data_IF_162047580469
#
_entry.id   IF_162047580469
#
_cell.length_a   1.000
_cell.length_b   1.000
_cell.length_c   1.000
_cell.angle_alpha   90.00
_cell.angle_beta   90.00
_cell.angle_gamma   90.00
#
_symmetry.space_group_name_H-M   'P 1'
#
loop_
_entity.id
_entity.type
_entity.pdbx_description
1 polymer ?
#
# COMPACT_ATOMS: atom_id res chain seq x y z
N UNK A 1 2.89 -13.72 7.81
CA UNK A 1 2.53 -13.20 6.68
C UNK A 1 1.55 -13.00 6.79
N UNK A 2 0.45 -13.26 7.56
CA UNK A 2 -0.80 -12.67 7.93
C UNK A 2 -0.81 -10.85 8.30
N UNK A 3 0.02 -10.66 8.65
CA UNK A 3 0.03 -9.18 9.15
C UNK A 3 0.34 -8.43 7.77
N UNK A 4 1.32 -9.09 6.91
CA UNK A 4 1.51 -8.58 5.37
C UNK A 4 0.42 -8.63 4.72
N UNK A 5 -0.33 -9.77 4.49
CA UNK A 5 -1.62 -9.79 3.85
C UNK A 5 -2.68 -8.60 4.41
N UNK A 6 -2.97 -8.44 6.14
CA UNK A 6 -3.73 -7.37 6.43
C UNK A 6 -3.20 -6.13 5.96
N UNK A 7 -1.77 -5.95 5.81
CA UNK A 7 -1.49 -4.24 5.13
C UNK A 7 -1.76 -4.55 3.79
N UNK A 8 -1.67 -5.61 3.22
CA UNK A 8 -2.06 -5.34 1.69
C UNK A 8 -3.55 -5.14 1.64
N UNK A 9 -4.48 -5.57 1.85
CA UNK A 9 -5.88 -5.80 1.95
C UNK A 9 -6.05 -4.08 2.61
N UNK A 10 -5.68 -3.67 4.05
CA UNK A 10 -5.89 -1.98 4.26
C UNK A 10 -5.08 -1.21 3.06
N UNK A 11 -4.33 -1.32 2.67
CA UNK A 11 -3.40 -0.64 1.53
C UNK A 11 -4.68 -0.64 0.08
N UNK A 12 -4.81 -1.33 -0.10
CA UNK A 12 -5.89 -1.42 -1.41
C UNK A 12 -7.35 -0.83 -0.87
N UNK A 13 -7.85 -1.17 0.08
CA UNK A 13 -9.05 -0.47 1.00
C UNK A 13 -8.69 1.23 0.40
N UNK A 14 -7.66 1.59 1.26
CA UNK A 14 -7.42 3.25 1.49
C UNK A 14 -7.08 3.32 0.28
N UNK A 15 -6.59 2.94 -0.99
CA UNK A 15 -6.29 3.26 -2.25
C UNK A 15 -7.45 3.55 -3.11
N UNK A 16 -8.27 2.26 -2.54
CA UNK A 16 -9.38 2.60 -3.19
C UNK A 16 -10.45 3.88 -2.48
N UNK A 17 -10.96 4.14 -1.45
CA UNK A 17 -11.46 4.94 -0.66
C UNK A 17 -11.04 6.22 -0.89
N UNK A 18 -9.45 6.35 -1.49
CA UNK A 18 -8.87 8.01 -2.11
C UNK A 18 -9.35 8.19 -2.99
N UNK A 19 -9.81 7.17 -3.91
CA UNK A 19 -10.18 7.56 -5.62
C UNK A 19 -11.42 7.83 -5.45
N UNK A 20 -12.65 6.82 -4.70
CA UNK A 20 -13.79 7.37 -4.82
C UNK A 20 -13.73 8.95 -4.23
N UNK A 21 -13.06 9.54 -2.90
CA UNK A 21 -13.33 10.46 -2.36
C UNK A 21 -12.95 11.49 -3.29
N UNK A 22 -11.67 11.85 -3.85
CA UNK A 22 -11.06 12.39 -5.66
C UNK A 22 -12.14 12.40 -6.54
N UNK A 23 -12.76 10.92 -7.25
CA UNK A 23 -13.59 11.62 -8.00
C UNK A 23 -14.76 12.03 -7.49
N UNK A 24 -15.00 11.80 -6.28
CA UNK A 24 -16.61 12.90 -5.61
C UNK A 24 -16.43 14.34 -5.60
N UNK A 25 -15.24 14.76 -4.74
CA UNK A 25 -14.91 16.00 -5.12
C UNK A 25 -14.61 16.57 -6.46
N UNK A 26 -14.24 15.55 -7.85
CA UNK A 26 -13.87 16.21 -9.38
C UNK A 26 -15.44 16.08 -9.77
N UNK A 27 -16.81 15.51 -9.35
CA UNK A 27 -17.87 15.82 -9.84
C UNK A 27 -19.05 17.23 -8.92
N UNK A 28 -18.32 17.21 -7.65
CA UNK A 28 -18.88 18.13 -6.95
C UNK A 28 -18.78 19.50 -7.48
N UNK A 29 -17.29 20.04 -7.28
CA UNK A 29 -16.42 20.92 -7.93
C UNK A 29 -17.59 21.92 -8.84
N UNK A 30 -17.16 21.13 -9.86
CA UNK A 30 -18.19 21.80 -11.23
C UNK A 30 -19.70 22.31 -10.70
N UNK A 31 -20.76 20.99 -9.97
CA UNK A 31 -22.06 21.61 -9.63
C UNK A 31 -21.68 22.16 -8.68
N UNK A 32 -20.86 22.84 -7.75
CA UNK A 32 -20.82 23.58 -6.60
C UNK A 32 -20.56 25.07 -7.79
N UNK A 33 -19.86 25.54 -8.46
CA UNK A 33 -19.77 26.57 -9.07
C UNK A 33 -20.57 26.63 -10.35
N UNK A 34 -21.48 25.63 -10.57
CA UNK A 34 -22.93 26.20 -11.79
C UNK A 34 -23.82 27.00 -10.42
N UNK A 35 -23.92 26.55 -9.51
CA UNK A 35 -24.85 26.55 -8.55
C UNK A 35 -24.65 27.96 -8.40
N UNK A 36 -23.42 28.64 -8.30
CA UNK A 36 -23.00 30.36 -8.05
C UNK A 36 -23.85 31.14 -9.04
N UNK A 37 -24.20 30.69 -10.48
CA UNK A 37 -25.02 31.80 -11.35
C UNK A 37 -26.54 31.91 -10.71
N UNK A 38 -26.94 31.13 -9.66
CA UNK A 38 -28.06 30.87 -9.67
C UNK A 38 -29.08 31.23 -7.93
N UNK A 39 -28.21 30.05 -7.31
CA UNK A 39 -28.46 30.29 -5.67
C UNK A 39 -27.12 30.55 -5.15
N UNK A 40 -26.76 31.71 -4.27
CA UNK A 40 -25.34 31.80 -3.38
C UNK A 40 -25.13 31.14 -2.21
N UNK A 41 -26.47 30.46 -1.61
CA UNK A 41 -27.02 29.75 -0.31
C UNK A 41 -26.61 28.58 -0.68
N UNK A 42 -27.10 27.62 -2.11
CA UNK A 42 -26.74 26.60 -2.07
C UNK A 42 -25.18 26.67 -2.24
N UNK A 43 -25.01 27.39 -3.60
CA UNK A 43 -23.25 26.92 -3.95
C UNK A 43 -22.77 27.65 -2.56
N UNK A 44 -22.75 27.74 -1.23
CA UNK A 44 -21.76 27.97 -0.04
C UNK A 44 -21.91 26.82 0.41
N UNK A 45 -23.39 25.82 0.55
CA UNK A 45 -23.67 24.58 1.02
C UNK A 45 -22.95 23.65 0.51
N UNK A 46 -22.44 23.26 -1.04
CA UNK A 46 -21.96 22.45 -1.72
C UNK A 46 -20.48 22.28 -2.10
N UNK A 47 -20.13 24.28 -1.47
CA UNK A 47 -18.33 24.39 -1.06
C UNK A 47 -17.91 23.95 0.50
N UNK A 48 -19.01 23.69 1.47
CA UNK A 48 -18.67 23.31 2.41
C UNK A 48 -18.43 21.65 2.89
N UNK A 49 -19.91 21.02 1.53
CA UNK A 49 -19.58 19.50 1.66
C UNK A 49 -17.89 19.63 0.96
N UNK A 50 -17.56 19.98 -0.04
CA UNK A 50 -16.37 20.20 -0.82
C UNK A 50 -15.03 20.18 0.22
N UNK A 51 -15.36 21.02 1.12
CA UNK A 51 -14.08 21.57 1.69
C UNK A 51 -13.89 20.08 3.21
N UNK A 52 -15.12 19.67 3.47
CA UNK A 52 -14.95 18.61 4.22
C UNK A 52 -14.23 17.05 3.72
N UNK A 53 -14.68 16.87 2.50
CA UNK A 53 -14.26 15.67 1.82
C UNK A 53 -12.94 15.69 1.69
N UNK A 54 -12.43 17.11 1.32
CA UNK A 54 -10.85 17.55 1.15
C UNK A 54 -10.47 17.36 2.62
N UNK A 55 -11.08 17.82 3.44
CA UNK A 55 -9.65 17.53 4.29
C UNK A 55 -9.73 15.81 5.06
N UNK A 56 -11.27 15.31 4.93
CA UNK A 56 -11.06 13.88 4.90
C UNK A 56 -9.95 13.07 3.75
N UNK A 57 -10.20 13.20 2.31
CA UNK A 57 -9.24 12.78 1.58
C UNK A 57 -7.87 13.14 2.09
N UNK A 58 -7.48 14.53 2.54
CA UNK A 58 -5.77 14.39 3.32
C UNK A 58 -6.17 13.79 3.92
N UNK A 59 -6.73 13.31 4.98
CA UNK A 59 -6.28 12.77 6.13
C UNK A 59 -5.93 11.20 5.72
N UNK A 60 -7.14 10.63 4.53
CA UNK A 60 -6.85 9.47 3.99
C UNK A 60 -5.33 9.74 3.23
N UNK A 61 -4.76 9.90 2.33
CA UNK A 61 -3.78 10.02 1.77
C UNK A 61 -2.54 10.00 3.05
N UNK A 62 -2.42 10.92 4.28
CA UNK A 62 -1.83 10.55 5.05
C UNK A 62 -1.92 9.43 5.67
N UNK A 63 -2.51 8.54 6.26
CA UNK A 63 -2.61 7.34 6.26
C UNK A 63 -2.58 6.74 5.44
N UNK A 64 -2.41 6.30 3.91
CA UNK A 64 -2.11 5.51 3.02
C UNK A 64 -0.39 5.96 2.86
N UNK A 65 -0.32 6.93 2.52
CA UNK A 65 1.30 7.12 3.29
C UNK A 65 1.84 6.72 4.11
N UNK A 66 1.71 6.92 5.29
CA UNK A 66 2.12 5.62 6.46
C UNK A 66 2.13 4.67 6.59
N UNK A 67 1.12 3.89 5.96
CA UNK A 67 0.73 2.44 5.75
C UNK A 67 2.03 1.86 4.60
N UNK A 68 1.98 2.92 3.80
CA UNK A 68 2.69 2.43 2.31
C UNK A 68 4.11 2.60 2.71
N UNK A 69 4.57 3.64 4.07
CA UNK A 69 6.04 3.39 4.10
C UNK A 69 6.41 2.35 5.31
N UNK A 70 5.57 1.87 5.95
CA UNK A 70 5.43 0.62 6.57
C UNK A 70 5.56 -0.67 5.85
N UNK A 71 5.03 -0.16 4.72
CA UNK A 71 5.14 -1.72 3.88
C UNK A 71 6.36 -1.96 3.14
N UNK A 72 6.59 -0.39 2.61
CA UNK A 72 8.09 -1.02 2.01
C UNK A 72 9.09 -1.14 2.72
N UNK A 73 9.12 -0.30 4.22
CA UNK A 73 10.61 -0.67 4.77
C UNK A 73 10.29 -2.19 5.34
N UNK A 74 9.10 -2.93 5.70
CA UNK A 74 9.21 -4.21 6.14
C UNK A 74 10.09 -5.14 4.94
N UNK A 75 9.32 -4.83 3.34
CA UNK A 75 10.24 -5.29 1.89
C UNK A 75 11.19 -5.45 2.26
N UNK A 76 12.15 -3.57 2.44
CA UNK A 76 13.42 -3.60 2.76
C UNK A 76 13.85 -4.58 3.37
N UNK A 77 13.52 -4.90 5.04
CA UNK A 77 13.86 -5.77 5.89
C UNK A 77 14.21 -6.67 5.37
N UNK A 78 12.96 -7.62 4.92
CA UNK A 78 13.22 -8.74 4.34
C UNK A 78 13.93 -9.15 2.96
N UNK A 79 14.20 -7.99 2.34
CA UNK A 79 15.37 -8.38 1.32
C UNK A 79 16.70 -8.36 1.70
N UNK A 80 17.01 -7.15 2.67
CA UNK A 80 18.27 -7.09 3.34
C UNK A 80 18.46 -8.91 4.21
N UNK A 81 17.52 -9.39 5.02
CA UNK A 81 17.73 -10.55 5.38
C UNK A 81 18.53 -11.70 4.41
N UNK A 82 17.53 -11.83 2.99
CA UNK A 82 17.53 -12.63 1.95
C UNK A 82 19.02 -12.31 1.49
N UNK A 83 19.63 -11.07 1.60
CA UNK A 83 20.50 -10.71 1.03
C UNK A 83 21.81 -11.22 1.85
N UNK A 84 21.64 -11.04 3.17
CA UNK A 84 22.64 -11.56 4.15
C UNK A 84 22.96 -13.41 3.86
N UNK A 85 21.25 -13.93 3.75
CA UNK A 85 21.42 -15.54 3.80
C UNK A 85 21.86 -15.86 2.44
N UNK A 86 21.98 -15.10 1.33
CA UNK A 86 22.83 -15.24 -0.03
C UNK A 86 24.07 -15.04 0.02
N UNK A 87 24.55 -14.00 1.06
CA UNK A 87 26.37 -13.68 0.88
C UNK A 87 26.68 -14.85 1.87
N UNK A 88 26.09 -15.38 2.83
CA UNK A 88 26.70 -16.97 3.21
C UNK A 88 27.39 -18.01 2.33
N UNK A 89 26.63 -17.98 1.11
CA UNK A 89 26.67 -18.92 0.23
C UNK A 89 27.80 -18.32 -1.03
N UNK A 90 28.24 -19.63 -1.90
CA UNK A 90 29.12 -19.09 -2.83
C UNK A 90 28.28 -19.17 -4.03
N UNK A 91 28.64 -18.35 -5.20
CA UNK A 91 27.96 -18.83 -6.68
C UNK A 91 26.78 -19.82 -6.86
N UNK A 92 26.55 -20.96 -7.15
CA UNK A 92 25.11 -21.57 -7.64
C UNK A 92 24.42 -21.45 -5.91
N UNK A 93 24.57 -22.31 -5.57
CA UNK A 93 24.00 -22.54 -3.90
C UNK A 93 23.52 -20.77 -3.61
N UNK A 94 24.06 -19.55 -3.86
CA UNK A 94 23.50 -18.29 -3.01
C UNK A 94 22.22 -18.24 -4.42
N UNK A 95 22.35 -18.25 -5.55
CA UNK A 95 21.54 -17.75 -6.91
C UNK A 95 20.09 -19.25 -6.50
N UNK A 96 20.57 -20.22 -6.26
CA UNK A 96 19.52 -21.42 -5.78
C UNK A 96 18.57 -20.92 -4.11
N UNK A 97 19.32 -20.34 -3.38
CA UNK A 97 18.23 -19.60 -2.42
C UNK A 97 17.56 -18.47 -2.65
N UNK A 98 18.28 -17.52 -3.79
CA UNK A 98 17.13 -16.53 -4.22
C UNK A 98 15.75 -17.19 -5.00
N UNK A 99 16.05 -17.83 -5.75
CA UNK A 99 14.87 -18.82 -6.45
C UNK A 99 13.89 -19.62 -5.73
N UNK A 100 14.29 -20.43 -4.48
CA UNK A 100 13.70 -20.86 -3.77
C UNK A 100 13.02 -19.80 -2.77
N UNK A 101 13.70 -18.92 -2.65
CA UNK A 101 13.22 -17.83 -1.51
C UNK A 101 12.05 -17.29 -1.98
N UNK A 102 12.23 -16.65 -3.26
CA UNK A 102 11.00 -16.37 -4.13
C UNK A 102 9.89 -16.98 -4.55
N UNK A 103 10.21 -18.71 -4.29
CA UNK A 103 9.06 -19.70 -4.69
C UNK A 103 8.39 -19.49 -2.91
N UNK A 104 8.84 -19.61 -2.19
CA UNK A 104 8.27 -19.73 -1.03
C UNK A 104 7.06 -18.81 -0.57
N UNK A 105 8.04 -17.41 -0.90
CA UNK A 105 6.86 -16.45 -0.93
C UNK A 105 5.64 -16.12 -1.76
N UNK A 106 6.34 -16.95 -2.99
CA UNK A 106 5.16 -16.77 -4.05
C UNK A 106 3.58 -17.99 -3.24
N UNK A 107 4.04 -18.79 -2.61
CA UNK A 107 3.37 -19.87 -1.81
C UNK A 107 3.20 -19.56 -0.72
N UNK A 108 3.15 -18.71 -0.09
CA UNK A 108 3.30 -18.09 1.42
C UNK A 108 3.75 -18.98 2.44
N UNK A 109 4.64 -19.91 1.80
CA UNK A 109 5.30 -20.51 2.72
C UNK A 109 6.03 -20.24 3.22
N UNK A 110 5.87 -19.87 4.67
CA UNK A 110 6.96 -18.66 5.57
C UNK A 110 7.87 -20.17 6.28
N UNK A 111 7.49 -21.13 6.84
CA UNK A 111 8.20 -21.95 7.38
C UNK A 111 9.93 -22.85 6.19
N UNK A 112 9.06 -23.25 5.23
CA UNK A 112 9.75 -23.25 4.03
C UNK A 112 11.02 -22.34 3.48
N UNK A 113 10.24 -20.96 3.95
CA UNK A 113 11.61 -19.71 3.41
C UNK A 113 12.86 -19.73 4.72
N UNK A 114 12.10 -19.99 5.68
CA UNK A 114 12.92 -20.10 7.11
C UNK A 114 13.58 -21.30 6.95
N UNK A 115 13.34 -22.52 6.95
CA UNK A 115 14.20 -23.40 6.29
C UNK A 115 15.08 -22.85 5.35
N UNK A 116 14.78 -22.46 4.44
CA UNK A 116 15.62 -22.61 2.83
C UNK A 116 16.64 -21.76 3.57
N UNK A 117 16.44 -20.44 4.24
CA UNK A 117 17.72 -19.17 4.60
C UNK A 117 18.83 -20.08 6.00
N UNK A 118 17.89 -21.11 6.82
CA UNK A 118 19.26 -21.76 7.62
C UNK A 118 19.85 -22.53 6.76
N UNK A 119 19.43 -23.74 6.42
CA UNK A 119 20.05 -24.54 5.94
C UNK A 119 20.47 -24.81 4.36
N UNK A 120 19.34 -23.68 3.56
CA UNK A 120 19.88 -24.05 1.63
C UNK A 120 18.66 -24.57 1.16
N UNK A 121 18.59 -24.81 -0.20
CA UNK A 121 17.71 -25.13 -1.18
C UNK A 121 18.84 -26.85 -1.30
N UNK A 122 17.95 -28.12 -1.19
CA UNK A 122 18.25 -29.30 -1.03
C UNK A 122 19.36 -29.39 -2.41
#
# INVERSE_FOLDING_TARGET
MEHVSQIGEVRSRLAAETAERAQLITALLPAAQDAAAYDLREMLNRYKEVVMLNEELLTGCYIRRSTQEQAVASLKSLHTILQQAVRLRVGKYGKAVVAASRKAVQSNNVEALIKIMQVGDS
#
